data_IF_884487105511
#
_entry.id   IF_884487105511
#
_cell.length_a   1.000
_cell.length_b   1.000
_cell.length_c   1.000
_cell.angle_alpha   90.00
_cell.angle_beta   90.00
_cell.angle_gamma   90.00
#
_symmetry.space_group_name_H-M   'P 1'
#
loop_
_entity.id
_entity.type
_entity.pdbx_description
1 polymer ?
#
# COMPACT_ATOMS: atom_id res chain seq x y z
N UNK A 1 -5.99 -17.39 -4.05
CA UNK A 1 -6.78 -16.93 -5.69
C UNK A 1 -4.79 -15.91 -6.05
N UNK A 2 -4.54 -16.24 -6.96
CA UNK A 2 -3.43 -15.86 -7.19
C UNK A 2 -3.89 -14.44 -8.48
N UNK A 3 -3.39 -13.29 -8.08
CA UNK A 3 -3.10 -12.07 -8.71
C UNK A 3 -2.97 -12.65 -10.39
N UNK A 4 -3.74 -12.10 -11.32
CA UNK A 4 -3.70 -12.44 -12.50
C UNK A 4 -2.42 -11.86 -12.93
N UNK A 5 -0.90 -12.84 -13.56
CA UNK A 5 0.24 -11.92 -13.69
C UNK A 5 -0.34 -11.11 -15.23
N UNK A 6 -0.28 -10.15 -14.72
CA UNK A 6 -0.73 -8.52 -15.96
C UNK A 6 0.67 -9.22 -17.21
N UNK A 7 0.05 -10.34 -18.05
CA UNK A 7 0.60 -10.40 -19.48
C UNK A 7 0.89 -9.20 -20.05
N UNK A 8 1.75 -8.45 -20.23
CA UNK A 8 2.52 -7.50 -20.79
C UNK A 8 2.24 -8.19 -22.79
N UNK A 9 1.14 -7.63 -23.09
CA UNK A 9 1.20 -7.42 -24.86
C UNK A 9 2.37 -6.98 -24.95
N UNK A 10 3.03 -6.67 -25.86
CA UNK A 10 3.85 -6.08 -26.74
C UNK A 10 3.55 -5.72 -27.94
N UNK A 11 2.81 -4.68 -27.82
CA UNK A 11 2.43 -3.84 -29.41
C UNK A 11 0.92 -3.14 -28.81
N UNK A 12 0.85 -1.81 -28.79
CA UNK A 12 -0.33 -0.88 -29.30
C UNK A 12 -1.00 -1.25 -27.92
N UNK A 13 -0.58 -1.09 -26.63
CA UNK A 13 -1.22 -0.94 -25.76
C UNK A 13 -0.99 -0.08 -24.20
N UNK A 14 -2.05 0.21 -23.65
CA UNK A 14 -1.46 1.19 -21.92
C UNK A 14 -0.77 0.70 -21.33
N UNK A 15 0.48 1.14 -21.39
CA UNK A 15 1.40 0.39 -20.35
C UNK A 15 1.01 0.65 -18.50
N UNK A 16 0.78 0.16 -17.98
CA UNK A 16 0.37 0.03 -16.64
C UNK A 16 1.15 -0.61 -15.66
N UNK A 17 1.58 -0.02 -14.75
CA UNK A 17 2.81 -0.11 -13.67
C UNK A 17 2.23 -0.37 -12.39
N UNK A 18 2.20 -1.51 -11.37
CA UNK A 18 2.03 -0.94 -10.02
C UNK A 18 2.64 -0.47 -9.15
N UNK A 19 2.16 0.32 -8.44
CA UNK A 19 3.43 1.31 -8.11
C UNK A 19 3.35 1.14 -6.32
N UNK A 20 1.98 0.85 -5.90
CA UNK A 20 1.98 0.89 -4.47
C UNK A 20 1.03 -0.25 -3.67
N UNK A 21 1.33 -0.74 -3.38
CA UNK A 21 0.53 -2.48 -2.89
C UNK A 21 0.22 -1.96 -1.14
N UNK A 22 -0.52 -1.91 -0.60
CA UNK A 22 -1.59 -1.77 1.03
C UNK A 22 -1.81 -3.18 1.14
N UNK A 23 -1.29 -3.65 1.87
CA UNK A 23 -1.80 -5.14 2.45
C UNK A 23 -1.97 -4.68 4.05
N UNK A 24 -2.82 -5.73 4.73
CA UNK A 24 -3.05 -6.15 6.42
C UNK A 24 -2.85 -7.66 6.24
N UNK A 25 -2.23 -7.48 8.11
CA UNK A 25 -1.94 -8.79 7.88
C UNK A 25 -1.99 -9.01 10.06
N UNK A 26 -1.92 -10.35 10.45
CA UNK A 26 -1.09 -10.10 11.63
C UNK A 26 -0.45 -10.99 12.19
N UNK A 27 0.55 -11.04 13.00
CA UNK A 27 1.27 -11.20 13.97
C UNK A 27 0.78 -13.00 14.75
N UNK A 28 -0.43 -12.50 15.34
CA UNK A 28 -1.08 -13.52 15.84
C UNK A 28 -0.47 -13.58 17.51
N UNK A 29 0.16 -12.37 18.00
CA UNK A 29 0.93 -11.85 19.16
C UNK A 29 0.77 -10.29 19.52
N UNK A 30 0.49 -9.95 20.96
CA UNK A 30 0.56 -8.70 21.11
C UNK A 30 2.20 -8.64 20.96
N UNK A 31 2.27 -6.88 21.12
CA UNK A 31 3.53 -6.45 20.50
C UNK A 31 3.29 -5.40 21.16
N UNK A 32 4.73 -5.32 22.51
CA UNK A 32 4.66 -4.20 22.95
C UNK A 32 5.76 -3.15 22.64
N UNK A 33 4.80 -1.97 22.12
CA UNK A 33 5.59 -0.97 20.62
C UNK A 33 6.29 -0.17 22.05
N UNK A 34 6.39 0.07 23.20
CA UNK A 34 7.14 0.77 23.41
C UNK A 34 8.30 0.45 23.67
N UNK A 35 8.60 -0.79 24.05
CA UNK A 35 10.06 -1.60 24.34
C UNK A 35 10.46 -1.77 22.31
N UNK A 36 9.64 -2.12 21.25
CA UNK A 36 10.05 -1.97 20.06
C UNK A 36 10.62 0.01 19.25
N UNK A 37 10.05 0.71 20.42
CA UNK A 37 10.47 2.15 20.32
C UNK A 37 11.91 2.29 20.80
N UNK A 38 11.75 1.57 21.92
CA UNK A 38 13.20 2.14 22.53
C UNK A 38 14.37 1.59 21.91
N UNK A 39 14.03 0.25 21.44
CA UNK A 39 15.21 -0.81 21.06
C UNK A 39 15.46 -0.80 20.14
N UNK A 40 14.94 -0.73 18.61
CA UNK A 40 14.69 -1.07 17.30
C UNK A 40 14.85 0.59 16.80
N UNK A 41 15.74 0.55 15.81
CA UNK A 41 15.95 1.95 14.80
C UNK A 41 14.69 2.03 13.72
N UNK A 42 15.05 3.07 13.32
CA UNK A 42 13.79 3.68 11.91
C UNK A 42 12.41 2.96 12.66
N UNK A 43 12.07 3.17 14.03
CA UNK A 43 10.68 3.49 14.68
C UNK A 43 10.22 4.78 14.73
N UNK A 44 9.15 4.85 15.00
CA UNK A 44 8.19 6.17 15.59
C UNK A 44 6.94 5.99 16.31
N UNK A 45 7.12 6.37 17.16
CA UNK A 45 5.78 5.83 18.34
C UNK A 45 5.43 7.08 19.28
N UNK A 46 4.38 7.36 18.98
CA UNK A 46 3.57 8.40 19.73
C UNK A 46 2.39 8.35 20.04
N UNK A 47 1.92 7.22 21.51
CA UNK A 47 0.35 6.79 21.34
C UNK A 47 -0.28 7.81 21.60
N UNK A 48 0.23 8.92 22.31
CA UNK A 48 -1.31 10.06 22.54
C UNK A 48 -1.79 10.58 21.35
N UNK A 49 -0.97 10.75 20.01
CA UNK A 49 -1.50 11.18 18.45
C UNK A 49 -2.09 9.86 17.74
N UNK A 50 -0.95 8.90 17.83
CA UNK A 50 -1.89 8.04 16.82
C UNK A 50 -1.04 6.31 17.90
N UNK A 51 -2.33 5.36 18.06
CA UNK A 51 -1.95 3.79 18.45
C UNK A 51 -1.24 3.03 17.84
N UNK A 52 -0.49 3.22 17.14
CA UNK A 52 0.27 2.53 16.22
C UNK A 52 1.88 2.80 16.27
N UNK A 53 2.41 1.80 15.98
CA UNK A 53 4.09 2.03 15.74
C UNK A 53 4.23 2.55 14.42
N UNK A 54 4.59 3.28 13.58
CA UNK A 54 5.73 3.24 12.44
C UNK A 54 6.77 2.11 12.33
N UNK A 55 7.40 1.65 11.60
CA UNK A 55 8.63 1.06 11.03
C UNK A 55 8.88 1.02 9.80
N UNK A 56 10.37 1.94 9.33
CA UNK A 56 10.45 2.14 7.96
C UNK A 56 11.67 1.04 7.21
N UNK A 57 11.31 0.61 6.56
CA UNK A 57 12.28 -0.40 5.94
C UNK A 57 12.94 0.82 4.97
N UNK A 58 14.51 0.08 4.97
CA UNK A 58 14.94 1.01 3.48
C UNK A 58 14.88 0.14 2.48
N UNK A 59 15.44 -1.25 2.50
CA UNK A 59 15.18 -2.19 1.17
C UNK A 59 14.38 -3.86 1.42
N UNK A 60 13.25 -3.90 1.00
CA UNK A 60 12.53 -3.14 -0.12
C UNK A 60 12.08 -1.47 0.87
N UNK A 61 11.65 -0.68 0.36
CA UNK A 61 11.66 0.77 0.37
C UNK A 61 9.90 0.82 0.79
N UNK A 62 9.88 0.30 2.63
CA UNK A 62 7.90 0.12 2.65
C UNK A 62 8.61 0.69 3.72
N UNK A 63 6.69 1.12 4.21
CA UNK A 63 6.80 0.93 6.02
C UNK A 63 5.56 0.65 6.14
N UNK A 64 5.86 0.13 7.67
CA UNK A 64 4.44 -0.71 8.13
C UNK A 64 4.13 0.38 9.39
N UNK A 65 2.69 0.08 9.52
CA UNK A 65 2.25 0.31 10.90
C UNK A 65 1.91 -0.60 11.87
N UNK A 66 2.01 -0.97 13.07
CA UNK A 66 2.25 -1.97 14.30
C UNK A 66 1.55 -1.33 15.21
N UNK A 67 0.31 -2.75 15.37
CA UNK A 67 -0.53 -2.17 16.45
C UNK A 67 -0.19 -3.07 17.80
N UNK A 68 -0.62 -2.70 18.93
CA UNK A 68 -0.33 -3.90 19.99
C UNK A 68 -0.78 -5.02 19.83
N UNK A 69 -2.35 -5.48 19.03
CA UNK A 69 -2.65 -6.39 18.63
C UNK A 69 -1.60 -7.65 18.12
N UNK A 70 -1.13 -7.22 17.34
CA UNK A 70 -0.32 -7.56 16.63
C UNK A 70 -0.60 -7.58 15.03
N UNK A 71 -1.48 -6.51 14.65
CA UNK A 71 -1.90 -6.15 13.30
C UNK A 71 -0.95 -5.40 12.66
N UNK A 72 -0.58 -5.98 11.55
CA UNK A 72 0.24 -4.52 10.67
C UNK A 72 -0.52 -4.41 9.10
N UNK A 73 -0.12 -2.99 9.40
CA UNK A 73 -0.15 -2.12 7.76
C UNK A 73 0.94 -2.27 6.54
N UNK A 74 0.61 -2.94 6.33
CA UNK A 74 2.09 -2.04 5.29
C UNK A 74 1.80 -1.55 3.98
N UNK A 75 2.99 -0.46 3.61
CA UNK A 75 2.92 0.08 2.00
C UNK A 75 4.07 0.34 1.65
N UNK A 76 3.93 0.70 0.73
CA UNK A 76 5.37 1.10 -0.25
C UNK A 76 5.93 -0.15 -0.86
N UNK A 77 5.09 -1.41 -1.05
CA UNK A 77 5.64 -2.46 -1.73
C UNK A 77 5.43 -1.89 -3.30
N UNK A 78 6.10 -2.85 -4.26
CA UNK A 78 5.38 -3.00 -5.45
C UNK A 78 4.82 -4.18 -6.05
N UNK A 79 5.26 -4.79 -5.33
CA UNK A 79 4.48 -6.27 -5.92
C UNK A 79 4.67 -7.12 -4.59
N UNK A 80 3.83 -7.96 -4.36
CA UNK A 80 3.66 -9.26 -3.23
C UNK A 80 4.86 -9.64 -2.72
N UNK A 81 6.31 -10.21 -3.44
CA UNK A 81 7.55 -10.82 -3.21
C UNK A 81 7.67 -9.53 -2.09
N UNK A 82 7.98 -8.58 -2.68
CA UNK A 82 8.45 -7.26 -2.04
C UNK A 82 7.51 -7.09 -0.17
N UNK A 83 6.44 -7.20 -0.99
CA UNK A 83 5.58 -7.34 0.98
C UNK A 83 6.08 -8.44 1.67
N UNK A 84 6.15 -9.66 1.28
CA UNK A 84 6.50 -10.59 1.98
C UNK A 84 7.99 -10.62 2.33
N UNK A 85 8.76 -9.90 1.97
CA UNK A 85 10.00 -9.57 2.23
C UNK A 85 10.35 -8.21 3.31
N UNK A 86 9.02 -7.92 3.60
CA UNK A 86 9.00 -6.54 4.34
C UNK A 86 8.76 -6.99 5.66
N UNK A 87 7.78 -7.73 5.60
CA UNK A 87 7.16 -8.95 6.64
C UNK A 87 8.16 -9.52 7.30
N UNK A 88 8.95 -10.10 6.71
CA UNK A 88 9.83 -11.23 7.36
C UNK A 88 11.20 -10.58 7.50
N UNK A 89 11.55 -8.98 7.58
CA UNK A 89 12.31 -8.08 8.18
C UNK A 89 11.62 -7.55 9.46
N UNK A 90 10.30 -7.44 9.83
CA UNK A 90 9.54 -7.24 10.68
C UNK A 90 9.65 -8.21 11.54
N UNK A 91 9.80 -9.27 11.12
CA UNK A 91 9.69 -10.42 12.24
C UNK A 91 10.81 -10.54 12.45
N UNK A 92 12.19 -10.73 11.68
CA UNK A 92 13.58 -10.45 12.38
C UNK A 92 14.01 -9.30 13.01
N UNK A 93 13.22 -7.90 13.49
CA UNK A 93 13.63 -7.04 13.89
C UNK A 93 12.84 -7.20 15.17
N UNK A 94 11.58 -7.93 15.52
CA UNK A 94 11.21 -8.17 16.51
C UNK A 94 11.70 -9.41 17.65
N UNK A 95 12.44 -10.61 17.18
CA UNK A 95 13.10 -11.77 17.05
C UNK A 95 14.27 -10.63 17.85
N UNK A 96 15.35 -9.54 17.51
CA UNK A 96 15.86 -9.03 18.31
C UNK A 96 15.94 -8.46 19.44
N UNK A 97 14.39 -8.15 20.42
CA UNK A 97 13.58 -8.24 21.10
C UNK A 97 12.99 -8.74 21.92
N UNK A 98 13.26 -10.35 21.57
CA UNK A 98 12.76 -12.00 22.37
C UNK A 98 11.24 -11.64 22.29
N UNK A 99 11.01 -11.43 20.98
CA UNK A 99 9.38 -11.33 20.08
C UNK A 99 9.59 -12.07 19.60
N UNK A 100 9.19 -13.69 19.53
CA UNK A 100 8.72 -14.78 18.93
C UNK A 100 7.34 -15.41 18.12
N UNK A 101 7.38 -14.70 16.79
CA UNK A 101 6.29 -15.02 15.98
C UNK A 101 6.40 -16.26 15.74
N UNK A 102 5.33 -17.56 15.75
CA UNK A 102 4.67 -18.52 15.86
C UNK A 102 4.33 -19.27 15.06
N UNK A 103 3.19 -18.02 13.95
CA UNK A 103 2.97 -18.50 12.81
C UNK A 103 3.43 -17.76 11.62
N UNK A 104 3.03 -18.15 10.22
CA UNK A 104 3.11 -17.54 9.22
C UNK A 104 2.10 -16.43 8.58
N UNK A 105 2.42 -15.46 9.20
CA UNK A 105 1.32 -13.90 8.60
C UNK A 105 1.12 -13.97 7.41
N UNK A 106 -0.57 -14.42 7.56
CA UNK A 106 -1.36 -14.28 6.21
C UNK A 106 -1.45 -12.86 5.68
N UNK A 107 -1.17 -12.55 4.23
CA UNK A 107 -1.29 -11.25 3.58
C UNK A 107 -2.83 -10.53 3.25
N UNK A 108 -3.21 -9.63 3.39
CA UNK A 108 -4.64 -9.45 2.97
C UNK A 108 -4.96 -8.54 2.26
N UNK A 109 -4.78 -7.84 0.90
CA UNK A 109 -4.27 -6.48 -0.24
C UNK A 109 -5.78 -5.93 0.10
N UNK A 110 -5.36 -5.16 0.54
CA UNK A 110 -6.47 -3.92 1.25
C UNK A 110 -6.66 -2.70 -0.20
N UNK A 111 -5.47 -2.15 -0.88
CA UNK A 111 -5.19 -1.49 -1.99
C UNK A 111 -3.96 -1.74 -2.56
N UNK A 112 -4.52 -1.56 -3.97
CA UNK A 112 -3.34 -1.37 -5.36
C UNK A 112 -3.13 0.10 -6.19
N UNK A 113 -2.40 0.79 -5.95
CA UNK A 113 -2.23 1.92 -7.22
C UNK A 113 -1.48 1.50 -7.89
N UNK A 114 -2.12 1.98 -9.26
CA UNK A 114 -1.16 1.70 -10.76
C UNK A 114 -1.20 2.69 -11.39
N UNK A 115 -0.12 2.96 -11.89
CA UNK A 115 0.06 4.03 -13.16
C UNK A 115 0.35 3.74 -14.63
N UNK A 116 0.01 4.91 -15.48
CA UNK A 116 -0.20 4.59 -17.06
C UNK A 116 -0.38 5.81 -17.91
N UNK A 117 0.19 5.68 -18.68
CA UNK A 117 -0.05 6.80 -19.81
C UNK A 117 -0.99 6.18 -20.99
N UNK A 118 -1.83 6.81 -21.23
CA UNK A 118 -2.60 6.50 -22.35
C UNK A 118 -2.23 7.02 -24.12
N UNK A 119 -0.67 7.93 -23.59
CA UNK A 119 -0.03 8.31 -25.12
C UNK A 119 -0.37 9.67 -25.40
N UNK A 120 -1.43 10.11 -25.21
CA UNK A 120 -2.47 11.56 -25.56
C UNK A 120 -2.74 12.22 -24.71
N UNK A 121 -2.97 13.40 -24.75
CA UNK A 121 -3.35 14.59 -24.08
C UNK A 121 -4.97 14.38 -23.76
N UNK A 122 -5.50 14.86 -22.68
CA UNK A 122 -6.88 14.75 -22.02
C UNK A 122 -7.36 15.99 -22.20
N UNK A 123 -8.50 15.89 -22.74
CA UNK A 123 -9.40 17.21 -22.32
C UNK A 123 -10.52 17.31 -21.20
N UNK A 124 -10.16 17.31 -19.86
CA UNK A 124 -10.53 17.05 -19.01
C UNK A 124 -11.89 17.56 -18.60
N UNK A 125 -12.20 18.59 -18.99
CA UNK A 125 -14.01 19.53 -19.09
C UNK A 125 -14.41 18.75 -20.03
N UNK A 126 -14.18 18.30 -21.39
CA UNK A 126 -14.93 17.37 -22.43
C UNK A 126 -15.04 15.98 -21.26
N UNK A 127 -14.76 15.46 -20.76
CA UNK A 127 -14.43 14.10 -19.98
C UNK A 127 -15.48 14.26 -19.03
N UNK A 128 -15.17 15.65 -18.45
CA UNK A 128 -15.99 15.18 -17.04
C UNK A 128 -17.70 15.45 -17.76
N UNK A 129 -18.14 16.35 -18.56
CA UNK A 129 -19.23 16.41 -19.80
C UNK A 129 -19.47 15.23 -19.63
N UNK A 130 -19.30 14.25 -20.31
CA UNK A 130 -19.55 13.42 -21.53
C UNK A 130 -19.50 11.55 -20.41
N UNK A 131 -18.64 11.53 -19.83
CA UNK A 131 -18.65 10.49 -18.39
C UNK A 131 -19.63 10.63 -17.55
N UNK A 132 -19.95 9.65 -16.82
CA UNK A 132 -21.08 9.49 -15.82
C UNK A 132 -19.85 9.32 -14.48
N UNK A 133 -20.16 9.47 -13.47
CA UNK A 133 -18.97 8.70 -11.97
C UNK A 133 -17.58 9.93 -12.05
N UNK A 134 -18.22 11.16 -12.89
CA UNK A 134 -16.88 11.98 -12.67
C UNK A 134 -17.21 12.70 -11.61
N UNK A 135 -15.79 13.59 -10.78
CA UNK A 135 -15.34 14.59 -10.51
C UNK A 135 -14.55 15.64 -10.64
N UNK A 136 -14.29 16.83 -10.99
CA UNK A 136 -13.57 17.37 -11.67
C UNK A 136 -13.99 19.04 -11.10
N UNK A 137 -12.95 19.55 -10.40
CA UNK A 137 -12.85 21.02 -9.80
C UNK A 137 -10.99 21.33 -9.67
N UNK A 138 -10.94 21.63 -11.18
CA UNK A 138 -9.66 22.01 -11.23
C UNK A 138 -8.88 22.86 -10.03
N UNK A 139 -9.74 23.91 -9.20
CA UNK A 139 -9.31 24.55 -8.43
C UNK A 139 -8.53 24.12 -7.20
N UNK A 140 -9.48 23.11 -7.07
CA UNK A 140 -8.88 21.68 -5.78
C UNK A 140 -8.34 21.15 -5.80
N UNK A 141 -8.32 20.16 -7.11
CA UNK A 141 -7.47 19.36 -7.47
C UNK A 141 -7.14 19.15 -8.88
N UNK A 142 -5.91 19.06 -9.55
CA UNK A 142 -5.62 19.16 -10.88
C UNK A 142 -6.17 17.35 -11.77
N UNK A 143 -6.38 17.38 -10.77
CA UNK A 143 -7.02 15.31 -12.11
C UNK A 143 -8.23 15.18 -11.59
N UNK A 144 -9.12 14.80 -12.64
CA UNK A 144 -10.32 14.40 -12.68
C UNK A 144 -10.28 13.33 -12.21
N UNK A 145 -11.22 12.28 -11.08
CA UNK A 145 -11.33 11.53 -10.67
C UNK A 145 -12.92 10.81 -11.59
N UNK A 146 -12.72 9.65 -11.63
CA UNK A 146 -13.42 8.70 -12.28
C UNK A 146 -13.66 7.21 -11.53
N UNK A 147 -14.70 6.96 -11.10
CA UNK A 147 -15.09 5.93 -10.30
C UNK A 147 -15.74 4.90 -11.18
N UNK A 148 -15.42 3.97 -11.28
CA UNK A 148 -15.94 1.98 -11.94
C UNK A 148 -16.48 1.70 -10.94
N UNK A 149 -17.59 1.97 -10.15
CA UNK A 149 -18.31 1.29 -8.70
C UNK A 149 -18.08 -0.47 -9.77
N UNK A 150 -18.53 -0.61 -10.40
CA UNK A 150 -18.57 -2.34 -10.71
C UNK A 150 -17.42 -2.79 -11.22
N UNK A 151 -15.97 -2.17 -10.81
CA UNK A 151 -14.83 -2.36 -10.77
C UNK A 151 -14.31 -2.44 -9.57
N UNK A 152 -14.85 -1.75 -8.86
CA UNK A 152 -14.28 -1.26 -7.15
C UNK A 152 -12.93 -0.24 -7.64
N UNK A 153 -13.19 0.23 -8.81
CA UNK A 153 -12.01 0.93 -9.31
C UNK A 153 -12.35 2.60 -9.17
N UNK A 154 -11.21 3.49 -8.72
CA UNK A 154 -11.17 4.86 -9.28
C UNK A 154 -9.29 5.24 -9.84
N UNK A 155 -10.09 5.97 -10.72
CA UNK A 155 -9.02 6.41 -11.57
C UNK A 155 -8.90 7.73 -11.65
N UNK A 156 -7.36 8.23 -11.74
CA UNK A 156 -7.08 9.73 -11.68
C UNK A 156 -6.68 9.99 -12.72
N UNK A 157 -7.10 11.21 -13.20
CA UNK A 157 -6.67 11.28 -14.97
C UNK A 157 -5.96 12.80 -14.98
N UNK A 158 -5.31 12.88 -15.86
CA UNK A 158 -4.52 14.15 -15.82
C UNK A 158 -4.00 14.69 -17.04
#
# INVERSE_FOLDING_TARGET
MGIPSVRQRKGEGIQVEIVNIVISSSLGHDIPLEKMAATLPNTEYNPEQFPGLVIRIKDPKTSALIFSSGKIVCTGARSLEKVHESIKKIIKSLEKINIKIKIKPEVTIQNIVASGSIGMDLNLNVLAMKLNNTEYEPEQFPGLVYKLPELRATFLLF
#
